data_IF_894630340919
#
_entry.id   IF_894630340919
#
_cell.length_a   1.000
_cell.length_b   1.000
_cell.length_c   1.000
_cell.angle_alpha   90.00
_cell.angle_beta   90.00
_cell.angle_gamma   90.00
#
_symmetry.space_group_name_H-M   'P 1'
#
loop_
_entity.id
_entity.type
_entity.pdbx_description
1 polymer ?
#
# COMPACT_ATOMS: atom_id res chain seq x y z
N UNK A 1 -14.50 7.82 -15.79
CA UNK A 1 -15.76 7.57 -14.64
C UNK A 1 -15.24 6.60 -13.91
N UNK A 2 -14.61 7.02 -12.24
CA UNK A 2 -14.81 6.08 -11.50
C UNK A 2 -15.50 4.95 -11.03
N UNK A 3 -15.11 3.51 -11.45
CA UNK A 3 -15.69 2.48 -11.50
C UNK A 3 -16.01 2.11 -9.43
N UNK A 4 -16.75 1.82 -9.25
CA UNK A 4 -16.26 1.72 -7.72
C UNK A 4 -15.56 0.62 -7.81
N UNK A 5 -15.29 1.16 -6.50
CA UNK A 5 -13.96 -0.15 -6.13
C UNK A 5 -14.08 -1.38 -5.57
N UNK A 6 -13.52 -2.26 -6.12
CA UNK A 6 -13.62 -4.04 -5.53
C UNK A 6 -13.54 -3.89 -4.07
N UNK A 7 -14.28 -4.85 -3.42
CA UNK A 7 -14.57 -4.87 -2.00
C UNK A 7 -13.52 -5.53 -1.33
N UNK A 8 -12.08 -5.10 -1.53
CA UNK A 8 -11.18 -5.90 -1.65
C UNK A 8 -10.09 -5.07 -1.06
N UNK A 9 -8.66 -5.61 -0.28
CA UNK A 9 -7.28 -4.81 0.37
C UNK A 9 -6.45 -5.88 -0.40
N UNK A 10 -4.89 -5.48 -0.89
CA UNK A 10 -4.20 -6.24 -1.02
C UNK A 10 -2.95 -6.06 -0.17
N UNK A 11 -2.24 -6.89 -0.14
CA UNK A 11 -0.75 -6.70 0.02
C UNK A 11 0.22 -6.71 -0.86
N UNK A 12 1.37 -6.15 -1.19
CA UNK A 12 2.23 -6.66 -1.57
C UNK A 12 3.47 -7.37 -1.67
N UNK A 13 3.85 -7.59 -2.50
CA UNK A 13 5.41 -8.60 -2.29
C UNK A 13 6.40 -8.01 -1.58
N UNK A 14 6.85 -6.17 -1.50
CA UNK A 14 8.10 -5.89 -1.33
C UNK A 14 7.94 -4.20 -0.76
N UNK A 15 8.58 -3.22 -0.83
CA UNK A 15 9.16 -2.29 -0.23
C UNK A 15 8.51 -1.10 -1.63
N UNK A 16 9.17 -1.78 -2.97
CA UNK A 16 8.65 -1.00 -4.00
C UNK A 16 7.00 -1.93 -4.94
N UNK A 17 6.36 -1.46 -5.55
CA UNK A 17 5.59 -2.07 -6.59
C UNK A 17 6.19 -2.43 -8.00
N UNK A 18 6.16 -3.61 -7.94
CA UNK A 18 6.47 -4.18 -9.18
C UNK A 18 5.72 -3.79 -10.60
N UNK A 19 6.31 -3.71 -11.39
CA UNK A 19 5.10 -3.22 -12.78
C UNK A 19 3.78 -4.31 -12.79
N UNK A 20 4.25 -5.55 -12.88
CA UNK A 20 3.01 -6.59 -12.41
C UNK A 20 2.14 -6.02 -11.45
N UNK A 21 2.19 -5.52 -10.05
CA UNK A 21 1.64 -4.98 -9.91
C UNK A 21 0.70 -4.05 -9.83
N UNK A 22 1.65 -3.23 -10.23
CA UNK A 22 0.91 -1.89 -10.62
C UNK A 22 0.03 -2.36 -11.83
N UNK A 23 0.23 -2.87 -12.74
CA UNK A 23 -0.90 -3.64 -13.84
C UNK A 23 -1.60 -4.01 -13.04
N UNK A 24 -1.76 -5.19 -12.67
CA UNK A 24 -3.13 -6.05 -11.61
C UNK A 24 -3.67 -4.90 -10.94
N UNK A 25 -3.65 -3.85 -9.81
CA UNK A 25 -3.83 -2.87 -9.12
C UNK A 25 -5.26 -2.36 -10.21
N UNK A 26 -4.35 -1.62 -11.12
CA UNK A 26 -5.03 -0.99 -12.25
C UNK A 26 -5.93 -1.69 -12.77
N UNK A 27 -5.93 -3.05 -12.92
CA UNK A 27 -7.28 -3.73 -13.42
C UNK A 27 -8.41 -3.87 -12.37
N UNK A 28 -7.92 -4.40 -11.10
CA UNK A 28 -9.00 -4.78 -10.06
C UNK A 28 -9.51 -3.59 -9.45
N UNK A 29 -8.92 -2.40 -9.14
CA UNK A 29 -9.57 -1.52 -8.88
C UNK A 29 -9.80 -1.56 -7.11
N UNK A 30 -9.03 -2.16 -6.33
CA UNK A 30 -8.99 -2.69 -4.85
C UNK A 30 -9.59 -1.04 -3.97
N UNK A 31 -10.26 -1.08 -3.06
CA UNK A 31 -10.81 -0.35 -2.07
C UNK A 31 -9.52 0.48 -1.79
N UNK A 32 -8.15 -0.45 -1.48
CA UNK A 32 -6.75 -0.01 -0.94
C UNK A 32 -5.83 -0.76 -0.66
N UNK A 33 -5.27 -0.72 0.24
CA UNK A 33 -3.88 -1.64 -0.02
C UNK A 33 -3.33 -1.99 1.87
N UNK A 34 -3.07 -2.68 2.16
CA UNK A 34 -2.32 -2.96 3.69
C UNK A 34 -0.85 -3.62 3.44
N UNK A 35 -0.30 -2.51 4.33
CA UNK A 35 1.20 -2.44 4.43
C UNK A 35 1.76 -3.92 5.96
N UNK A 36 2.57 -4.56 5.52
CA UNK A 36 3.18 -5.61 6.58
C UNK A 36 4.36 -5.12 6.36
N UNK A 37 5.45 -5.83 7.57
CA UNK A 37 6.76 -5.41 7.84
C UNK A 37 7.84 -5.46 6.57
N UNK A 38 7.66 -6.60 5.57
CA UNK A 38 8.20 -6.41 4.25
C UNK A 38 8.17 -5.62 3.65
N UNK A 39 7.31 -4.54 3.79
CA UNK A 39 7.23 -2.95 2.65
C UNK A 39 7.53 -1.97 3.43
N UNK A 40 8.24 -2.10 4.41
CA UNK A 40 8.86 -0.65 4.93
C UNK A 40 10.30 -1.12 5.15
N UNK A 41 10.91 -0.04 5.08
CA UNK A 41 12.39 0.22 5.32
C UNK A 41 12.84 1.05 5.47
N UNK A 42 11.82 2.77 5.48
CA UNK A 42 12.11 3.92 5.59
C UNK A 42 11.29 4.64 5.56
N UNK A 43 10.79 5.84 6.25
CA UNK A 43 10.02 6.75 6.50
C UNK A 43 9.60 7.59 4.76
N UNK A 44 11.03 7.16 4.21
CA UNK A 44 10.60 8.77 2.81
C UNK A 44 10.63 6.93 1.78
N UNK A 45 11.01 5.79 1.57
CA UNK A 45 10.52 4.35 1.04
C UNK A 45 9.02 4.46 1.46
N UNK A 46 8.25 4.80 2.74
CA UNK A 46 7.20 4.06 2.63
C UNK A 46 6.23 5.41 2.04
N UNK A 47 6.56 6.67 2.39
CA UNK A 47 6.07 8.11 1.46
C UNK A 47 5.99 7.45 -0.15
N UNK A 48 6.92 7.23 -0.63
CA UNK A 48 7.13 6.91 -1.96
C UNK A 48 6.36 5.64 -2.74
N UNK A 49 6.60 4.48 -1.66
CA UNK A 49 5.81 3.35 -1.58
C UNK A 49 3.62 3.57 -2.40
N UNK A 50 3.55 4.60 -0.32
CA UNK A 50 1.67 5.24 -0.60
C UNK A 50 1.32 5.99 -1.92
N UNK A 51 2.20 6.82 -2.13
CA UNK A 51 2.15 7.32 -3.25
C UNK A 51 2.16 6.39 -4.64
N UNK A 52 2.44 5.63 -4.97
CA UNK A 52 3.12 4.55 -6.25
C UNK A 52 1.97 3.94 -5.97
N UNK A 53 1.20 3.36 -5.32
CA UNK A 53 0.15 2.86 -4.63
C UNK A 53 -1.24 3.37 -5.32
N UNK A 54 -1.37 4.86 -4.78
CA UNK A 54 -2.48 5.63 -5.08
C UNK A 54 -2.40 5.65 -6.55
N UNK A 55 -1.41 5.97 -6.99
CA UNK A 55 -1.00 6.16 -8.55
C UNK A 55 -1.71 5.41 -9.13
N UNK A 56 -1.06 3.81 -8.82
CA UNK A 56 -1.33 2.67 -9.47
C UNK A 56 -2.78 2.81 -10.34
N UNK A 57 -3.64 2.60 -9.01
CA UNK A 57 -5.25 3.18 -9.51
C UNK A 57 -5.71 4.03 -9.76
N UNK A 58 -4.84 5.21 -9.80
CA UNK A 58 -5.08 6.63 -10.32
C UNK A 58 -6.28 6.99 -9.16
N UNK A 59 -6.07 6.71 -8.24
CA UNK A 59 -6.87 7.49 -6.66
C UNK A 59 -6.24 7.71 -5.50
N UNK A 60 -6.37 9.00 -5.52
CA UNK A 60 -5.83 9.69 -4.38
C UNK A 60 -6.48 9.16 -2.91
N UNK A 61 -8.03 8.81 -3.02
CA UNK A 61 -8.31 8.18 -1.51
C UNK A 61 -8.07 6.73 -1.20
N UNK A 62 -7.69 6.29 -2.23
CA UNK A 62 -7.09 4.77 -2.08
C UNK A 62 -6.76 4.60 -0.39
N UNK A 63 -7.53 3.41 0.37
CA UNK A 63 -7.20 3.25 1.85
C UNK A 63 -6.09 2.71 1.58
N UNK A 64 -4.89 2.68 2.96
CA UNK A 64 -3.20 2.06 3.00
C UNK A 64 -3.30 1.89 4.63
N UNK A 65 -3.94 0.70 4.61
CA UNK A 65 -3.67 0.42 6.12
C UNK A 65 -2.71 -0.21 6.38
N UNK A 66 -2.53 -0.61 8.04
CA UNK A 66 -1.19 -1.06 9.06
C UNK A 66 -1.43 -1.42 10.04
N UNK A 67 -0.98 -2.51 10.70
CA UNK A 67 -1.02 -2.84 11.95
C UNK A 67 -0.29 -1.88 12.66
N UNK A 68 -0.42 -0.81 13.34
CA UNK A 68 0.18 -0.16 13.89
C UNK A 68 -0.36 0.14 15.56
N UNK A 69 -0.79 -1.01 16.43
CA UNK A 69 -1.00 -1.14 17.56
C UNK A 69 0.15 -1.02 18.69
N UNK A 70 1.44 -1.37 18.59
CA UNK A 70 2.27 -1.22 19.59
C UNK A 70 2.87 -2.50 19.52
N UNK A 71 4.36 -2.79 20.75
CA UNK A 71 4.52 -3.58 21.20
C UNK A 71 5.32 -4.63 19.95
N UNK A 72 4.66 -6.05 20.06
CA UNK A 72 4.77 -7.02 19.29
C UNK A 72 4.30 -6.80 17.77
N UNK A 73 3.22 -5.74 17.82
CA UNK A 73 2.41 -5.30 16.55
C UNK A 73 2.49 -3.83 15.86
N UNK A 74 3.38 -3.70 15.78
CA UNK A 74 4.32 -2.43 15.15
C UNK A 74 4.91 -2.94 13.88
N UNK A 75 4.68 -2.02 12.65
CA UNK A 75 5.09 -2.37 11.78
C UNK A 75 6.34 -0.70 11.48
N UNK A 76 5.97 0.12 11.74
CA UNK A 76 7.25 1.44 11.50
C UNK A 76 7.43 1.24 12.95
N UNK A 77 8.68 1.08 13.29
CA UNK A 77 9.64 0.80 14.86
C UNK A 77 10.63 2.35 14.56
N UNK A 78 11.23 3.02 15.24
CA UNK A 78 12.09 3.41 15.91
C UNK A 78 13.40 2.92 15.21
N UNK A 79 14.63 3.41 15.03
CA UNK A 79 14.90 5.31 15.47
C UNK A 79 14.48 6.30 14.38
N UNK A 80 13.42 5.66 13.37
CA UNK A 80 13.29 6.70 12.01
C UNK A 80 12.51 7.90 12.43
#
# INVERSE_FOLDING_TARGET
MSSRPSACLFGLSGPVPTAAECAFFREVQPLGFILFARNVEAPAQVRALVAALREAVDRADAAVLIDQEGGRVARLRPPH
#
